data_IF_880023085780
#
_entry.id   IF_880023085780
#
_cell.length_a   1.000
_cell.length_b   1.000
_cell.length_c   1.000
_cell.angle_alpha   90.00
_cell.angle_beta   90.00
_cell.angle_gamma   90.00
#
_symmetry.space_group_name_H-M   'P 1'
#
loop_
_entity.id
_entity.type
_entity.pdbx_description
1 polymer ?
#
# COMPACT_ATOMS: atom_id res chain seq x y z
N UNK A 1 38.96 2.60 -42.83
CA UNK A 1 39.59 1.07 -42.23
C UNK A 1 38.72 0.35 -41.29
N UNK A 2 37.55 -0.27 -41.29
CA UNK A 2 36.59 -0.56 -40.69
C UNK A 2 37.27 -2.18 -39.95
N UNK A 3 37.24 -1.72 -38.72
CA UNK A 3 37.82 -2.89 -37.56
C UNK A 3 36.69 -4.10 -37.25
N UNK A 4 36.95 -5.45 -38.06
CA UNK A 4 36.01 -6.20 -37.30
C UNK A 4 36.25 -6.40 -36.04
N UNK A 5 34.95 -6.16 -35.40
CA UNK A 5 34.99 -7.40 -34.16
C UNK A 5 35.35 -8.65 -34.00
N UNK A 6 36.13 -8.53 -32.18
CA UNK A 6 37.13 -10.12 -32.48
C UNK A 6 35.70 -11.37 -32.34
N UNK A 7 36.37 -12.51 -33.04
CA UNK A 7 35.61 -13.91 -33.10
C UNK A 7 34.99 -13.90 -32.06
N UNK A 8 35.47 -13.32 -30.49
CA UNK A 8 35.16 -14.57 -29.39
C UNK A 8 34.23 -14.01 -28.85
N UNK A 9 34.09 -12.61 -28.96
CA UNK A 9 32.71 -11.92 -28.98
C UNK A 9 31.80 -11.98 -29.60
N UNK A 10 31.71 -12.50 -30.80
CA UNK A 10 30.23 -12.95 -31.77
C UNK A 10 30.17 -14.06 -31.07
N UNK A 11 31.05 -15.19 -30.46
CA UNK A 11 30.60 -16.31 -30.30
C UNK A 11 30.03 -16.16 -28.60
N UNK A 12 30.69 -15.25 -27.67
CA UNK A 12 30.01 -14.79 -26.66
C UNK A 12 28.40 -14.53 -26.58
N UNK A 13 27.93 -13.92 -27.92
CA UNK A 13 26.35 -12.85 -27.87
C UNK A 13 25.70 -14.09 -28.90
N UNK A 14 26.29 -15.27 -29.34
CA UNK A 14 25.56 -16.16 -30.09
C UNK A 14 25.46 -17.08 -29.15
N UNK A 15 26.09 -17.53 -28.34
CA UNK A 15 25.72 -18.14 -27.22
C UNK A 15 24.16 -17.89 -26.16
N UNK A 16 24.49 -16.43 -26.13
CA UNK A 16 23.63 -15.95 -24.93
C UNK A 16 21.77 -15.94 -25.72
N UNK A 17 22.40 -15.66 -27.01
CA UNK A 17 21.00 -15.86 -27.89
C UNK A 17 20.04 -16.76 -27.55
N UNK A 18 20.67 -18.34 -27.96
CA UNK A 18 20.39 -19.57 -27.90
C UNK A 18 19.85 -20.13 -26.55
N UNK A 19 20.31 -19.63 -25.14
CA UNK A 19 20.09 -19.77 -24.12
C UNK A 19 18.96 -19.19 -23.25
N UNK A 20 18.53 -18.09 -24.31
CA UNK A 20 17.09 -17.41 -24.30
C UNK A 20 15.65 -17.94 -24.74
N UNK A 21 15.94 -18.45 -25.93
CA UNK A 21 14.98 -19.01 -27.04
C UNK A 21 14.77 -20.73 -26.72
N UNK A 22 15.12 -21.11 -25.73
CA UNK A 22 14.81 -22.95 -25.86
C UNK A 22 13.60 -22.92 -25.15
N UNK A 23 13.03 -22.03 -24.22
CA UNK A 23 11.80 -22.43 -23.36
C UNK A 23 10.50 -21.80 -24.24
N UNK A 24 10.98 -20.71 -25.17
CA UNK A 24 9.69 -20.42 -25.53
C UNK A 24 8.98 -21.60 -26.64
N UNK A 25 9.38 -23.00 -27.16
CA UNK A 25 9.25 -23.71 -27.81
C UNK A 25 8.46 -24.96 -27.26
N UNK A 26 8.35 -24.92 -26.02
CA UNK A 26 7.36 -25.95 -25.22
C UNK A 26 5.97 -25.73 -24.79
N UNK A 27 5.75 -24.50 -25.29
CA UNK A 27 4.74 -24.38 -24.59
C UNK A 27 2.80 -24.52 -25.58
N UNK A 28 3.06 -25.44 -26.84
CA UNK A 28 1.74 -25.81 -27.30
C UNK A 28 1.88 -27.40 -27.60
N UNK A 29 1.30 -27.96 -26.61
CA UNK A 29 0.37 -29.49 -27.01
C UNK A 29 -0.52 -29.85 -26.15
N UNK A 30 -1.88 -29.04 -26.55
CA UNK A 30 -3.18 -29.76 -26.01
C UNK A 30 -3.90 -30.00 -27.01
N UNK A 31 -3.97 -31.40 -27.21
CA UNK A 31 -4.40 -32.90 -27.63
C UNK A 31 -5.86 -32.24 -27.75
N UNK A 32 -6.97 -31.94 -28.65
CA UNK A 32 -8.82 -32.17 -28.66
C UNK A 32 -8.89 -33.14 -29.14
N UNK A 33 -9.12 -34.20 -27.51
CA UNK A 33 -10.24 -34.94 -28.38
C UNK A 33 -11.68 -35.09 -28.31
N UNK A 34 -12.04 -34.87 -29.59
CA UNK A 34 -13.70 -34.57 -30.08
C UNK A 34 -13.69 -36.34 -30.19
N UNK A 35 -14.65 -36.81 -29.36
CA UNK A 35 -15.12 -38.44 -29.08
C UNK A 35 -16.84 -37.59 -30.20
N UNK A 36 -16.95 -37.64 -31.20
CA UNK A 36 -18.39 -37.75 -31.64
C UNK A 36 -19.40 -38.53 -30.70
N UNK A 37 -20.26 -38.72 -29.57
CA UNK A 37 -20.90 -39.40 -28.50
C UNK A 37 -22.52 -39.08 -29.68
N UNK A 38 -22.89 -40.75 -29.73
CA UNK A 38 -24.31 -40.68 -29.91
C UNK A 38 -25.71 -39.91 -29.49
N UNK A 39 -26.33 -39.78 -29.88
CA UNK A 39 -27.85 -38.21 -29.22
C UNK A 39 -28.07 -39.24 -28.12
N UNK A 40 -28.49 -38.51 -27.32
CA UNK A 40 -29.35 -39.09 -25.77
C UNK A 40 -30.48 -39.83 -25.60
N UNK A 41 -30.78 -40.61 -25.53
CA UNK A 41 -32.23 -41.23 -25.30
C UNK A 41 -32.81 -39.97 -24.31
N UNK A 42 -33.95 -39.74 -24.90
CA UNK A 42 -34.92 -39.10 -23.75
C UNK A 42 -35.18 -39.56 -22.10
N UNK A 43 -34.31 -38.45 -21.65
CA UNK A 43 -34.90 -38.86 -20.20
C UNK A 43 -35.94 -38.24 -19.80
N UNK A 44 -36.26 -38.96 -18.77
CA UNK A 44 -37.98 -38.03 -18.06
C UNK A 44 -36.96 -36.68 -17.13
N UNK A 45 -37.77 -35.87 -17.46
CA UNK A 45 -37.38 -34.65 -16.47
C UNK A 45 -37.72 -34.74 -14.93
N UNK A 46 -36.90 -34.76 -13.85
CA UNK A 46 -37.34 -35.11 -12.65
C UNK A 46 -38.51 -33.66 -12.29
N UNK A 47 -39.66 -33.78 -11.59
CA UNK A 47 -40.63 -33.42 -10.86
C UNK A 47 -39.68 -32.40 -10.09
N UNK A 48 -39.83 -31.07 -9.98
CA UNK A 48 -38.72 -29.82 -9.10
C UNK A 48 -39.51 -30.29 -8.01
N UNK A 49 -38.57 -30.26 -6.74
CA UNK A 49 -38.68 -30.07 -5.43
C UNK A 49 -38.77 -29.29 -4.66
N UNK A 50 -39.57 -28.83 -3.95
CA UNK A 50 -39.50 -27.61 -3.29
C UNK A 50 -38.54 -27.40 -2.11
N UNK A 51 -37.39 -26.50 -2.33
CA UNK A 51 -36.46 -26.21 -1.33
C UNK A 51 -37.13 -25.41 -0.50
N UNK A 52 -36.96 -25.84 0.80
CA UNK A 52 -37.14 -24.83 2.14
C UNK A 52 -36.43 -23.60 2.41
N UNK A 53 -37.32 -22.68 2.69
CA UNK A 53 -36.37 -21.21 2.47
C UNK A 53 -36.00 -21.12 3.78
N UNK A 54 -34.48 -20.53 3.65
CA UNK A 54 -34.12 -19.85 5.06
C UNK A 54 -34.10 -19.80 5.86
N UNK A 55 -34.49 -19.64 7.21
CA UNK A 55 -34.64 -18.78 8.50
C UNK A 55 -34.32 -17.50 8.13
N UNK A 56 -34.63 -16.46 8.56
CA UNK A 56 -34.11 -15.30 8.68
C UNK A 56 -32.80 -15.12 9.44
N UNK A 57 -31.90 -14.44 8.95
CA UNK A 57 -30.46 -14.66 9.97
C UNK A 57 -30.73 -12.90 10.85
N UNK A 58 -30.75 -13.32 11.88
CA UNK A 58 -30.40 -11.98 12.55
C UNK A 58 -29.49 -11.05 12.31
N UNK A 59 -30.02 -9.81 12.05
CA UNK A 59 -29.11 -8.29 11.55
C UNK A 59 -28.74 -8.09 13.10
N UNK A 60 -26.74 -7.95 13.08
CA UNK A 60 -26.52 -7.18 13.95
C UNK A 60 -27.14 -5.74 14.11
N UNK A 61 -27.65 -5.58 15.49
CA UNK A 61 -27.73 -3.95 15.95
C UNK A 61 -26.66 -2.78 15.97
N UNK A 62 -26.55 -1.56 15.37
CA UNK A 62 -25.49 -1.23 15.11
C UNK A 62 -24.93 -0.64 16.91
N UNK A 63 -23.45 -1.07 16.99
CA UNK A 63 -23.03 -0.46 18.03
C UNK A 63 -23.40 1.17 18.24
N UNK A 64 -23.36 1.46 19.24
CA UNK A 64 -23.07 3.20 19.74
C UNK A 64 -21.77 3.62 19.39
N UNK A 65 -21.29 4.38 18.41
CA UNK A 65 -20.36 5.05 18.73
C UNK A 65 -20.30 6.34 19.60
N UNK A 66 -19.31 6.16 20.85
CA UNK A 66 -19.07 6.67 21.88
C UNK A 66 -18.63 8.47 21.08
N UNK A 67 -19.35 9.48 21.67
CA UNK A 67 -19.16 10.48 21.43
C UNK A 67 -18.30 11.27 22.31
N UNK A 68 -17.25 11.66 21.67
CA UNK A 68 -15.96 12.19 22.88
C UNK A 68 -16.53 13.57 23.55
N UNK A 69 -16.01 13.30 24.80
CA UNK A 69 -15.75 14.43 25.86
C UNK A 69 -15.26 15.43 25.33
N UNK A 70 -16.10 16.30 25.60
CA UNK A 70 -15.60 17.95 25.07
C UNK A 70 -14.08 18.10 25.97
N UNK A 71 -13.22 18.46 25.50
CA UNK A 71 -11.73 19.33 26.06
C UNK A 71 -12.41 20.47 27.00
N UNK A 72 -11.94 20.70 28.44
CA UNK A 72 -11.89 21.76 28.81
C UNK A 72 -11.70 23.35 28.09
N UNK A 73 -11.94 24.36 28.93
CA UNK A 73 -11.71 25.43 27.99
C UNK A 73 -9.94 26.20 27.80
N UNK A 74 -9.89 25.41 28.94
CA UNK A 74 -7.70 25.86 29.56
C UNK A 74 -7.25 24.84 29.65
N UNK A 75 -7.55 23.54 28.01
CA UNK A 75 -6.48 22.82 27.99
C UNK A 75 -6.35 22.80 26.85
N UNK A 76 -4.73 22.81 26.08
CA UNK A 76 -4.25 22.99 25.01
C UNK A 76 -4.93 21.68 24.34
N UNK A 77 -5.29 21.36 23.07
CA UNK A 77 -5.81 20.44 21.93
C UNK A 77 -4.51 19.35 22.20
N UNK A 78 -3.59 20.21 21.61
CA UNK A 78 -1.93 18.82 20.66
C UNK A 78 -1.77 18.66 22.37
N UNK A 79 -1.59 19.34 23.32
CA UNK A 79 -0.65 18.46 24.41
C UNK A 79 -1.41 17.76 25.73
N UNK A 80 -2.99 18.08 25.84
CA UNK A 80 -3.81 17.70 26.98
C UNK A 80 -3.47 18.84 28.35
N UNK A 81 -2.43 19.28 28.32
CA UNK A 81 -2.06 20.44 29.30
C UNK A 81 -3.06 21.28 29.57
N UNK A 82 -3.64 22.14 30.69
CA UNK A 82 -4.00 22.79 31.07
C UNK A 82 -2.67 24.58 31.06
N UNK A 83 -3.36 25.44 30.59
CA UNK A 83 -3.00 26.67 30.11
C UNK A 83 -3.15 27.72 31.06
N UNK A 84 -2.44 28.66 31.59
CA UNK A 84 -2.28 29.23 32.62
C UNK A 84 -3.34 30.87 32.31
N UNK A 85 -2.56 30.99 30.74
CA UNK A 85 -3.57 32.15 30.02
C UNK A 85 -4.20 31.45 28.90
N UNK A 86 -5.67 31.60 29.05
CA UNK A 86 -6.72 30.80 27.64
C UNK A 86 -6.41 31.46 26.35
N UNK A 87 -6.11 32.80 26.60
CA UNK A 87 -5.82 33.61 25.03
C UNK A 87 -4.67 32.90 24.50
N UNK A 88 -3.91 32.28 25.11
CA UNK A 88 -2.95 31.16 24.04
C UNK A 88 -3.31 29.83 23.19
N UNK A 89 -4.56 29.85 23.63
CA UNK A 89 -5.25 28.86 22.81
C UNK A 89 -6.39 29.45 21.70
N UNK A 90 -6.43 30.27 21.69
CA UNK A 90 -5.96 31.60 20.18
C UNK A 90 -5.54 31.77 19.29
N UNK A 91 -4.14 30.75 19.34
CA UNK A 91 -3.13 30.83 18.51
C UNK A 91 -3.46 29.90 17.53
N UNK A 92 -3.20 30.05 16.19
CA UNK A 92 -3.14 29.39 15.15
C UNK A 92 -2.09 28.45 15.23
N UNK A 93 -1.85 26.65 15.11
CA UNK A 93 -0.59 26.14 15.45
C UNK A 93 0.05 26.13 14.07
N UNK A 94 1.10 26.24 13.75
CA UNK A 94 2.11 26.08 12.74
C UNK A 94 3.01 25.07 12.75
N UNK A 95 2.58 24.41 11.31
CA UNK A 95 3.45 23.10 10.96
C UNK A 95 4.68 23.33 10.13
N UNK A 96 5.89 23.50 10.51
CA UNK A 96 7.17 23.71 9.96
C UNK A 96 7.78 22.37 9.72
N UNK A 97 8.07 22.74 8.54
CA UNK A 97 9.00 21.40 8.13
C UNK A 97 10.40 21.91 7.97
N UNK A 98 11.07 20.94 9.00
CA UNK A 98 12.48 21.08 9.44
C UNK A 98 13.34 20.12 9.17
N UNK A 99 14.29 20.12 8.23
CA UNK A 99 15.46 19.70 7.42
C UNK A 99 16.22 18.69 8.81
N UNK A 100 15.88 17.01 8.32
CA UNK A 100 17.09 16.35 9.59
C UNK A 100 17.96 15.12 8.64
N UNK A 101 18.05 15.51 7.60
CA UNK A 101 19.47 14.81 7.00
C UNK A 101 19.63 15.65 5.64
N UNK A 102 21.34 15.21 5.64
CA UNK A 102 22.29 15.00 6.32
C UNK A 102 22.52 15.24 8.00
N UNK A 103 22.50 14.56 8.99
CA UNK A 103 22.49 15.33 10.37
C UNK A 103 23.51 15.62 10.92
N UNK A 104 25.02 15.50 10.09
CA UNK A 104 26.48 16.32 10.02
C UNK A 104 25.79 17.97 9.64
N UNK A 105 25.36 18.61 8.90
CA UNK A 105 24.62 20.01 8.50
C UNK A 105 23.85 20.56 9.09
N UNK A 106 23.13 19.55 9.39
CA UNK A 106 21.28 20.35 10.08
C UNK A 106 21.46 20.41 11.68
N UNK A 107 22.32 18.83 12.34
CA UNK A 107 21.98 19.48 13.70
C UNK A 107 23.00 20.50 14.49
N UNK A 108 22.74 20.58 15.62
CA UNK A 108 21.69 20.86 16.14
C UNK A 108 20.72 21.62 15.30
N UNK A 109 19.07 21.46 15.72
CA UNK A 109 18.30 22.37 15.43
C UNK A 109 17.95 23.63 16.41
N UNK A 110 17.39 24.44 16.09
CA UNK A 110 16.91 25.67 16.41
C UNK A 110 15.50 25.70 16.90
N UNK A 111 15.08 25.93 18.59
CA UNK A 111 13.89 25.94 18.90
C UNK A 111 12.97 25.06 19.17
N UNK A 112 13.53 23.14 18.43
CA UNK A 112 12.60 22.15 18.54
C UNK A 112 12.13 22.05 19.91
N UNK A 113 12.93 22.17 20.92
CA UNK A 113 12.20 22.27 22.22
C UNK A 113 11.34 22.39 22.60
N UNK A 114 10.60 23.77 21.94
CA UNK A 114 8.98 24.93 21.99
C UNK A 114 7.71 24.23 20.99
N UNK A 115 8.76 23.23 20.69
CA UNK A 115 7.13 22.40 19.59
C UNK A 115 6.65 21.35 20.62
N UNK A 116 5.16 21.42 20.52
CA UNK A 116 4.38 20.15 21.66
C UNK A 116 4.51 19.30 20.31
N UNK A 117 4.62 18.95 19.18
CA UNK A 117 4.84 17.94 18.37
C UNK A 117 5.70 17.65 17.80
N UNK A 118 6.16 16.54 17.31
CA UNK A 118 7.30 16.25 16.18
C UNK A 118 6.94 14.88 15.21
N UNK A 119 6.21 15.47 13.92
CA UNK A 119 6.49 14.15 13.13
C UNK A 119 8.07 13.70 12.03
N UNK A 120 8.11 13.02 12.75
CA UNK A 120 9.21 12.13 11.61
C UNK A 120 9.04 11.48 10.43
N UNK A 121 9.11 12.34 8.88
CA UNK A 121 8.63 11.34 7.61
C UNK A 121 9.82 11.14 7.09
N UNK A 122 9.45 10.16 6.15
CA UNK A 122 10.79 10.07 4.78
C UNK A 122 10.09 11.18 3.94
N UNK A 123 11.36 12.08 3.44
CA UNK A 123 10.68 13.06 2.18
C UNK A 123 11.40 12.89 0.86
N UNK A 124 12.47 12.13 0.95
CA UNK A 124 12.68 11.44 -0.31
C UNK A 124 13.87 10.13 0.05
N UNK A 125 13.97 9.36 -1.35
CA UNK A 125 14.71 8.58 -0.96
C UNK A 125 14.70 7.16 -0.59
N UNK A 126 13.27 7.30 0.77
CA UNK A 126 13.29 6.34 1.66
C UNK A 126 14.62 6.55 2.85
N UNK A 127 15.80 6.98 2.58
CA UNK A 127 16.49 7.72 3.39
C UNK A 127 16.58 8.75 4.25
N UNK A 128 16.53 9.99 3.48
CA UNK A 128 16.32 11.14 4.30
C UNK A 128 14.98 11.22 4.57
N UNK A 129 14.86 11.65 5.60
CA UNK A 129 13.96 12.43 7.06
C UNK A 129 14.09 13.76 7.25
N UNK A 130 12.82 13.97 6.95
CA UNK A 130 12.43 15.35 7.75
C UNK A 130 11.35 15.73 8.82
N UNK A 131 11.39 16.35 9.48
CA UNK A 131 10.55 16.92 10.71
C UNK A 131 9.46 17.93 9.93
N UNK A 132 8.13 17.39 10.73
CA UNK A 132 7.17 18.24 10.91
C UNK A 132 6.93 18.68 12.23
N UNK A 133 7.86 19.84 12.52
CA UNK A 133 6.82 20.57 14.24
C UNK A 133 6.10 21.10 14.40
N UNK A 134 5.27 21.16 15.28
CA UNK A 134 3.91 22.12 15.61
C UNK A 134 4.11 22.87 17.02
#
# INVERSE_FOLDING_TARGET
>A
MKTSPPARLCLLMAATVILTLLPLVWGLAGCGATTTGSPPTPTLTPHPTSTPTPPPTSTPTPAFTPTPTPLPPDVNPLTGERVDDPSLLDRVPVAIKISNWPGQYVWPQAGIASADLIFEHYNEGWFATRWTAV
#
